data_IF_591628879714
#
_entry.id   IF_591628879714
#
_cell.length_a   1.000
_cell.length_b   1.000
_cell.length_c   1.000
_cell.angle_alpha   90.00
_cell.angle_beta   90.00
_cell.angle_gamma   90.00
#
_symmetry.space_group_name_H-M   'P 1'
#
loop_
_entity.id
_entity.type
_entity.pdbx_description
1 polymer ?
#
# COMPACT_ATOMS: atom_id res chain seq x y z
N UNK A 1 -9.50 8.15 19.91
CA UNK A 1 -9.13 7.96 18.31
C UNK A 1 -9.28 8.73 17.66
N UNK A 2 -9.16 10.60 17.75
CA UNK A 2 -9.51 11.63 17.14
C UNK A 2 -8.56 11.49 15.96
N UNK A 3 -8.86 11.41 14.75
CA UNK A 3 -7.65 11.82 13.69
C UNK A 3 -7.80 13.23 13.32
N UNK A 4 -6.87 13.88 12.65
CA UNK A 4 -7.03 15.10 12.49
C UNK A 4 -8.40 15.46 10.94
N UNK A 5 -9.24 16.68 11.84
CA UNK A 5 -10.13 16.76 10.23
C UNK A 5 -9.73 17.85 9.84
N UNK A 6 -8.57 18.94 9.84
CA UNK A 6 -8.37 19.84 8.98
C UNK A 6 -7.45 19.00 7.93
N UNK A 7 -7.99 18.86 6.91
CA UNK A 7 -7.48 18.78 5.15
C UNK A 7 -5.57 19.04 5.41
N UNK A 8 -6.16 20.45 5.17
CA UNK A 8 -5.18 21.33 5.28
C UNK A 8 -3.58 20.58 6.17
N UNK A 9 -3.75 21.01 7.68
CA UNK A 9 -2.91 20.08 8.37
C UNK A 9 -2.55 18.74 7.98
N UNK A 10 -3.50 17.67 7.95
CA UNK A 10 -3.13 16.13 7.39
C UNK A 10 -2.29 16.35 6.04
N UNK A 11 -2.66 17.15 5.44
CA UNK A 11 -1.54 16.45 4.16
C UNK A 11 -0.24 17.47 4.24
N UNK A 12 -0.11 18.00 4.98
CA UNK A 12 1.65 18.69 5.54
C UNK A 12 1.98 17.41 6.42
N UNK A 13 1.35 17.24 7.09
CA UNK A 13 1.89 16.04 8.38
C UNK A 13 1.98 14.75 7.79
N UNK A 14 1.25 14.40 6.32
CA UNK A 14 1.87 13.10 5.63
C UNK A 14 3.04 12.88 5.27
N UNK A 15 3.47 11.59 5.86
CA UNK A 15 5.14 11.18 5.41
C UNK A 15 4.95 9.97 4.12
N UNK A 16 5.23 10.22 3.51
CA UNK A 16 5.11 9.37 2.34
C UNK A 16 6.10 8.56 2.59
N UNK A 17 6.20 7.06 2.57
CA UNK A 17 7.41 6.06 2.41
C UNK A 17 7.85 4.95 1.37
N UNK A 18 8.23 5.18 0.10
CA UNK A 18 8.45 4.18 -0.83
C UNK A 18 8.72 3.03 -0.06
N UNK A 19 8.21 2.20 -0.50
CA UNK A 19 8.73 0.82 -0.01
C UNK A 19 9.68 0.41 -1.22
N UNK A 20 10.57 -0.57 -0.59
CA UNK A 20 11.93 -0.91 -1.38
C UNK A 20 11.47 -1.99 -2.58
N UNK A 21 12.24 -2.28 -3.58
CA UNK A 21 11.72 -2.92 -4.73
C UNK A 21 10.74 -2.55 -5.61
N UNK A 22 10.56 -3.44 -6.21
CA UNK A 22 9.99 -3.23 -8.28
C UNK A 22 8.64 -4.34 -8.14
N UNK A 23 7.77 -3.71 -8.10
CA UNK A 23 6.79 -4.60 -8.05
C UNK A 23 6.04 -4.64 -9.62
N UNK A 24 5.11 -5.83 -9.74
CA UNK A 24 3.94 -5.89 -11.16
C UNK A 24 2.78 -6.43 -11.11
N UNK A 25 2.21 -5.98 -11.93
CA UNK A 25 1.02 -5.98 -11.80
C UNK A 25 0.59 -7.34 -12.70
N UNK A 26 0.23 -8.42 -12.32
CA UNK A 26 -0.28 -9.78 -13.20
C UNK A 26 -1.69 -10.09 -13.17
N UNK A 27 -2.17 -11.03 -13.82
CA UNK A 27 -3.52 -11.00 -14.24
C UNK A 27 -3.29 -12.66 -14.83
N UNK A 28 -3.86 -13.58 -13.54
CA UNK A 28 -4.12 -15.16 -13.60
C UNK A 28 -5.93 -15.35 -13.18
N UNK A 29 -6.33 -16.50 -14.47
CA UNK A 29 -7.79 -17.31 -14.24
C UNK A 29 -8.21 -17.82 -13.14
N UNK A 30 -7.09 -18.30 -12.20
CA UNK A 30 -6.71 -18.64 -11.13
C UNK A 30 -6.11 -18.99 -9.74
N UNK A 31 -6.14 -18.60 -8.99
CA UNK A 31 -5.69 -18.69 -7.91
C UNK A 31 -4.72 -19.94 -7.33
N UNK A 32 -5.08 -20.96 -7.74
CA UNK A 32 -4.83 -22.12 -6.54
C UNK A 32 -3.29 -22.61 -7.31
N UNK A 33 -2.58 -22.40 -8.63
CA UNK A 33 -1.53 -22.08 -8.58
C UNK A 33 -0.55 -21.15 -8.10
N UNK A 34 -1.15 -20.42 -7.51
CA UNK A 34 -0.47 -19.35 -6.98
C UNK A 34 0.10 -19.22 -5.56
N UNK A 35 1.64 -19.38 -5.51
CA UNK A 35 1.86 -19.54 -3.89
C UNK A 35 1.37 -17.97 -2.63
N UNK A 36 0.32 -17.87 -2.46
CA UNK A 36 -0.65 -16.71 -1.85
C UNK A 36 0.28 -15.76 -1.23
N UNK A 37 1.30 -16.15 -0.24
CA UNK A 37 2.73 -15.85 0.90
C UNK A 37 3.32 -14.81 0.04
N UNK A 38 3.65 -15.39 -1.40
CA UNK A 38 4.54 -14.30 -2.06
C UNK A 38 3.90 -12.75 -2.99
N UNK A 39 2.43 -13.39 -2.57
CA UNK A 39 2.07 -11.86 -3.27
C UNK A 39 1.33 -10.71 -2.18
N UNK A 40 1.45 -9.03 -2.84
CA UNK A 40 1.49 -8.66 -1.87
C UNK A 40 0.12 -7.86 -1.15
N UNK A 41 -0.76 -7.90 -2.41
CA UNK A 41 -1.91 -8.10 -2.50
C UNK A 41 -2.56 -9.03 -4.10
N UNK A 42 -3.78 -9.07 -3.10
CA UNK A 42 -4.55 -9.60 -4.81
C UNK A 42 -6.13 -9.19 -4.77
N UNK A 43 -6.67 -9.11 -5.97
CA UNK A 43 -8.30 -9.07 -5.62
C UNK A 43 -8.75 -9.59 -7.15
N UNK A 44 -10.48 -10.18 -7.18
CA UNK A 44 -10.52 -10.51 -7.74
C UNK A 44 -11.44 -9.35 -8.59
N UNK A 45 -11.27 -9.30 -10.11
CA UNK A 45 -11.85 -9.00 -11.08
C UNK A 45 -13.20 -9.96 -11.65
N UNK A 46 -14.59 -9.36 -12.64
CA UNK A 46 -15.40 -10.25 -13.26
C UNK A 46 -14.27 -11.17 -14.14
N UNK A 47 -13.43 -10.45 -14.87
CA UNK A 47 -12.69 -11.47 -15.94
C UNK A 47 -11.60 -12.51 -15.08
N UNK A 48 -10.61 -12.30 -14.17
CA UNK A 48 -9.43 -13.01 -13.70
C UNK A 48 -9.11 -12.16 -12.36
N UNK A 49 -7.91 -12.93 -11.42
CA UNK A 49 -7.72 -12.59 -10.28
C UNK A 49 -6.19 -11.28 -10.54
N UNK A 50 -6.43 -10.22 -10.38
CA UNK A 50 -4.88 -9.53 -10.52
C UNK A 50 -4.25 -9.68 -9.08
N UNK A 51 -3.01 -9.51 -9.75
CA UNK A 51 -1.76 -10.23 -8.48
C UNK A 51 -1.32 -8.77 -8.53
N UNK A 52 -0.53 -8.54 -7.04
CA UNK A 52 0.45 -7.66 -7.08
C UNK A 52 1.66 -8.21 -6.28
N UNK A 53 2.85 -8.42 -7.21
CA UNK A 53 4.14 -9.07 -6.33
C UNK A 53 5.08 -8.56 -6.75
N UNK A 54 6.76 -8.64 -6.13
CA UNK A 54 7.86 -8.19 -6.38
C UNK A 54 7.84 -8.70 -8.29
N UNK A 55 8.87 -8.16 -9.12
CA UNK A 55 9.16 -8.32 -9.99
C UNK A 55 9.67 -9.74 -10.40
N UNK A 56 11.23 -9.97 -9.35
CA UNK A 56 11.76 -11.33 -9.15
C UNK A 56 10.80 -12.77 -9.11
N UNK A 57 9.83 -12.02 -8.29
CA UNK A 57 8.91 -13.67 -7.93
C UNK A 57 7.59 -13.96 -8.70
N UNK A 58 7.31 -12.91 -9.79
CA UNK A 58 6.60 -12.84 -10.47
C UNK A 58 7.95 -13.73 -12.23
N UNK A 59 8.83 -13.13 -12.52
CA UNK A 59 9.53 -13.97 -13.02
C UNK A 59 9.84 -15.11 -12.62
N UNK A 60 9.92 -15.83 -11.72
CA UNK A 60 10.35 -17.03 -10.85
C UNK A 60 9.36 -17.78 -11.00
N UNK A 61 7.46 -17.51 -10.83
CA UNK A 61 6.60 -18.36 -11.65
C UNK A 61 5.91 -17.95 -12.75
N UNK A 62 6.85 -17.44 -13.96
CA UNK A 62 6.82 -16.99 -15.30
C UNK A 62 5.22 -16.59 -15.29
N UNK A 63 4.83 -15.49 -14.29
CA UNK A 63 3.50 -14.44 -14.84
C UNK A 63 4.03 -13.25 -15.48
N UNK A 64 2.83 -13.60 -16.67
CA UNK A 64 2.97 -12.25 -17.67
C UNK A 64 2.96 -11.04 -16.87
N UNK A 65 3.40 -10.04 -17.12
CA UNK A 65 2.97 -8.62 -16.56
C UNK A 65 3.38 -7.46 -18.14
N UNK A 66 2.47 -6.39 -17.47
CA UNK A 66 2.10 -5.14 -18.64
C UNK A 66 3.41 -4.27 -18.19
N UNK A 67 3.44 -3.80 -16.92
CA UNK A 67 3.69 -3.04 -16.26
C UNK A 67 4.65 -2.71 -15.14
N UNK A 68 5.68 -2.12 -14.45
CA UNK A 68 6.09 -2.38 -13.67
C UNK A 68 5.92 -0.88 -12.79
N UNK A 69 5.90 -1.43 -11.71
CA UNK A 69 5.81 0.07 -10.41
C UNK A 69 6.23 -0.45 -8.70
N UNK A 70 6.13 0.82 -8.40
CA UNK A 70 6.68 1.24 -6.77
C UNK A 70 5.44 1.73 -5.92
N UNK A 71 5.52 0.65 -4.84
CA UNK A 71 4.86 0.98 -3.76
C UNK A 71 4.98 1.81 -3.01
N UNK A 72 4.39 3.10 -2.31
CA UNK A 72 4.86 4.03 -1.24
C UNK A 72 3.22 3.47 0.05
N UNK A 73 3.56 3.28 0.90
CA UNK A 73 2.86 3.40 2.19
C UNK A 73 2.51 5.00 2.67
N UNK A 74 1.86 5.34 3.47
CA UNK A 74 1.97 6.62 3.83
C UNK A 74 1.34 6.93 4.99
N UNK A 75 1.97 7.25 6.19
CA UNK A 75 1.88 7.52 7.47
C UNK A 75 1.36 9.05 7.55
N UNK A 76 0.09 9.00 8.85
CA UNK A 76 0.25 10.52 9.22
C UNK A 76 0.97 10.82 9.96
N UNK A 77 1.99 11.81 10.74
CA UNK A 77 2.62 11.75 11.50
C UNK A 77 1.60 12.24 12.73
N UNK A 78 1.33 11.08 14.55
CA UNK A 78 0.69 11.44 15.39
C UNK A 78 0.80 12.87 15.44
N UNK A 79 -0.72 13.89 15.72
CA UNK A 79 -0.49 14.84 15.91
C UNK A 79 -0.22 14.93 17.57
N UNK A 80 0.88 15.75 17.82
CA UNK A 80 1.33 15.63 18.83
C UNK A 80 0.62 16.68 19.47
N UNK A 81 -0.72 16.07 20.57
CA UNK A 81 -1.39 16.92 21.32
C UNK A 81 -0.99 17.61 22.44
N UNK A 82 -0.20 18.80 21.94
CA UNK A 82 -0.01 20.20 22.65
C UNK A 82 -1.13 20.74 22.65
N UNK A 83 -2.39 20.03 23.49
CA UNK A 83 -2.97 21.23 24.41
C UNK A 83 -2.16 22.05 25.47
N UNK A 84 -1.70 23.29 25.51
CA UNK A 84 -1.46 24.29 26.61
C UNK A 84 -2.77 23.52 27.73
N UNK A 85 -2.52 22.99 28.48
CA UNK A 85 -3.16 22.79 29.74
C UNK A 85 -3.47 24.18 29.82
N UNK A 86 -4.51 25.25 29.88
CA UNK A 86 -4.99 26.59 30.60
C UNK A 86 -5.03 26.26 31.82
N UNK A 87 -4.14 27.01 32.66
CA UNK A 87 -3.83 27.48 33.99
C UNK A 87 -5.24 27.08 34.78
N UNK A 88 -5.67 26.50 35.35
CA UNK A 88 -6.78 26.42 36.00
C UNK A 88 -6.57 27.86 36.96
N UNK A 89 -7.97 28.60 36.80
CA UNK A 89 -8.08 29.40 37.38
C UNK A 89 -9.90 30.13 37.58
#
# INVERSE_FOLDING_TARGET
MSGETNLQQLLKTMQPHVNEGTYVLCTVSDLSAVPLNQVVMFFKEQEAYTLILYKHRADALQLSYTFTSYISTVKQAACAFTHPCLPAR
#
